data_IF_207793142678
#
_entry.id   IF_207793142678
#
_cell.length_a   1.000
_cell.length_b   1.000
_cell.length_c   1.000
_cell.angle_alpha   90.00
_cell.angle_beta   90.00
_cell.angle_gamma   90.00
#
_symmetry.space_group_name_H-M   'P 1'
#
loop_
_entity.id
_entity.type
_entity.pdbx_description
1 polymer ?
#
# COMPACT_ATOMS: atom_id res chain seq x y z
N UNK A 1 2.97 4.10 16.38
CA UNK A 1 2.84 3.12 16.60
C UNK A 1 4.17 1.98 16.00
N UNK A 2 4.44 1.51 16.59
CA UNK A 2 5.86 0.51 16.43
C UNK A 2 5.78 -1.05 16.43
N UNK A 3 6.24 -1.96 15.71
CA UNK A 3 6.49 -3.39 16.14
C UNK A 3 4.95 -3.82 14.81
N UNK A 4 4.87 -5.36 15.42
CA UNK A 4 4.00 -5.90 14.88
C UNK A 4 2.76 -4.88 14.16
N UNK A 5 1.87 -4.31 14.90
CA UNK A 5 0.59 -4.32 15.37
C UNK A 5 1.01 -2.58 14.27
N UNK A 6 1.79 -1.80 14.41
CA UNK A 6 1.76 -0.71 13.67
C UNK A 6 1.94 -1.14 11.88
N UNK A 7 2.99 -1.97 11.64
CA UNK A 7 3.15 -2.76 10.44
C UNK A 7 1.87 -3.30 9.60
N UNK A 8 0.96 -4.26 10.63
CA UNK A 8 -0.17 -4.81 9.96
C UNK A 8 -1.05 -3.95 9.76
N UNK A 9 -1.21 -2.45 10.69
CA UNK A 9 -2.26 -1.64 10.37
C UNK A 9 -2.01 -0.77 9.22
N UNK A 10 -0.66 -0.47 9.10
CA UNK A 10 0.06 -0.06 7.71
C UNK A 10 -0.53 -0.50 6.61
N UNK A 11 -0.34 -2.04 6.48
CA UNK A 11 -0.83 -2.94 5.35
C UNK A 11 -2.29 -2.58 5.27
N UNK A 12 -2.89 -3.37 5.93
CA UNK A 12 -4.49 -2.48 6.55
C UNK A 12 -4.97 -1.61 5.68
N UNK A 13 -4.32 -0.66 6.01
CA UNK A 13 -5.34 1.11 5.42
C UNK A 13 -4.70 1.21 4.12
N UNK A 14 -3.17 0.62 3.64
CA UNK A 14 -2.82 0.77 2.15
C UNK A 14 -3.94 -0.17 1.47
N UNK A 15 -4.27 -1.47 1.71
CA UNK A 15 -4.63 -2.37 1.41
C UNK A 15 -6.15 -1.70 1.28
N UNK A 16 -6.93 -1.20 2.65
CA UNK A 16 -8.39 -0.43 2.48
C UNK A 16 -8.03 0.83 1.26
N UNK A 17 -7.29 1.23 1.75
CA UNK A 17 -7.25 2.36 0.49
C UNK A 17 -7.33 2.06 -1.03
N UNK A 18 -6.36 0.84 -1.28
CA UNK A 18 -6.04 0.62 -2.78
C UNK A 18 -7.23 -0.44 -3.07
N UNK A 19 -8.13 -0.91 -2.14
CA UNK A 19 -9.65 -1.71 -2.31
C UNK A 19 -10.34 -0.22 -3.01
N UNK A 20 -10.82 0.58 -1.98
CA UNK A 20 -12.05 1.81 -2.49
C UNK A 20 -10.96 2.50 -3.90
N UNK A 21 -10.25 2.75 -4.07
CA UNK A 21 -9.90 3.50 -5.11
C UNK A 21 -10.21 2.21 -6.74
N UNK A 22 -9.50 1.48 -6.35
CA UNK A 22 -9.63 0.72 -7.68
C UNK A 22 -11.03 0.06 -7.93
N UNK A 23 -11.63 -0.18 -6.73
CA UNK A 23 -13.52 -0.13 -6.91
C UNK A 23 -13.91 0.75 -7.26
N UNK A 24 -13.40 1.96 -7.38
CA UNK A 24 -14.10 3.37 -7.65
C UNK A 24 -13.69 3.47 -9.61
N UNK A 25 -12.25 3.39 -9.51
CA UNK A 25 -12.12 3.14 -11.06
C UNK A 25 -12.84 2.25 -11.96
N UNK A 26 -13.08 0.76 -11.32
CA UNK A 26 -13.99 0.11 -12.05
C UNK A 26 -15.27 0.25 -12.09
N UNK A 27 -15.67 0.81 -11.09
CA UNK A 27 -16.85 1.44 -11.22
C UNK A 27 -17.43 2.75 -12.54
N UNK A 28 -16.15 3.45 -12.48
CA UNK A 28 -16.25 4.26 -13.43
C UNK A 28 -15.84 3.66 -15.09
N UNK A 29 -15.47 2.62 -14.69
CA UNK A 29 -15.00 1.99 -16.60
C UNK A 29 -16.64 0.90 -17.06
N UNK A 30 -17.53 1.04 -15.88
CA UNK A 30 -19.01 0.56 -16.12
C UNK A 30 -19.10 -0.82 -15.57
N UNK A 31 -18.10 -1.17 -14.86
CA UNK A 31 -18.55 -2.28 -13.80
C UNK A 31 -19.82 -2.21 -12.53
N UNK A 32 -20.29 -2.92 -12.52
CA UNK A 32 -21.93 -2.80 -12.04
C UNK A 32 -21.76 -4.07 -10.61
N UNK A 33 -20.54 -4.91 -11.09
CA UNK A 33 -20.41 -5.85 -10.13
C UNK A 33 -19.11 -5.80 -9.06
N UNK A 34 -18.43 -6.19 -7.93
CA UNK A 34 -17.72 -6.16 -7.16
C UNK A 34 -16.52 -7.42 -8.35
N UNK A 35 -15.28 -7.06 -8.56
CA UNK A 35 -14.14 -7.90 -8.70
C UNK A 35 -12.81 -7.83 -8.26
N UNK A 36 -12.78 -8.56 -7.60
CA UNK A 36 -11.24 -8.92 -7.05
C UNK A 36 -10.17 -8.34 -7.71
N UNK A 37 -9.97 -8.05 -8.82
CA UNK A 37 -8.98 -6.81 -9.36
C UNK A 37 -8.77 -5.22 -8.61
N UNK A 38 -10.06 -4.92 -8.38
CA UNK A 38 -10.21 -3.42 -7.17
C UNK A 38 -9.10 -3.29 -6.77
N UNK A 39 -8.59 -4.41 -5.66
CA UNK A 39 -7.36 -4.01 -4.90
C UNK A 39 -6.03 -3.61 -5.33
N UNK A 40 -5.90 -4.19 -7.08
CA UNK A 40 -4.63 -4.17 -7.71
C UNK A 40 -4.45 -2.71 -8.36
N UNK A 41 -6.02 -2.80 -9.00
CA UNK A 41 -5.64 -1.32 -9.59
C UNK A 41 -5.72 -0.31 -8.73
N UNK A 42 -6.25 0.04 -7.51
CA UNK A 42 -6.04 1.10 -6.61
C UNK A 42 -5.01 0.91 -6.55
N UNK A 43 -4.01 0.12 -6.08
CA UNK A 43 -2.62 -0.04 -5.49
C UNK A 43 -1.86 0.78 -6.39
N UNK A 44 -2.04 0.45 -7.82
CA UNK A 44 -1.37 0.84 -8.68
C UNK A 44 -1.85 2.63 -8.51
N UNK A 45 -3.04 3.08 -8.95
CA UNK A 45 -3.74 4.03 -8.76
C UNK A 45 -3.33 5.10 -7.36
N UNK A 46 -3.35 4.62 -5.89
CA UNK A 46 -2.56 5.22 -4.89
C UNK A 46 -1.02 5.12 -5.32
N UNK A 47 -0.07 4.75 -5.38
CA UNK A 47 1.07 4.92 -5.58
C UNK A 47 1.48 5.85 -6.63
N UNK A 48 0.69 5.72 -7.66
CA UNK A 48 0.42 6.83 -8.63
C UNK A 48 0.56 8.08 -8.17
N UNK A 49 -0.42 8.28 -7.20
CA UNK A 49 -1.31 9.85 -6.41
C UNK A 49 -0.01 10.02 -5.94
N UNK A 50 0.37 8.96 -4.42
CA UNK A 50 1.36 8.88 -3.71
C UNK A 50 2.87 10.14 -4.10
N UNK A 51 3.24 9.52 -5.70
CA UNK A 51 4.49 9.73 -6.27
C UNK A 51 4.21 11.45 -6.80
N UNK A 52 3.19 11.58 -7.11
CA UNK A 52 3.05 13.50 -7.43
C UNK A 52 2.57 14.14 -6.67
N UNK A 53 2.10 13.55 -4.97
CA UNK A 53 2.04 14.49 -4.58
C UNK A 53 2.89 14.49 -3.40
N UNK A 54 3.88 13.33 -3.19
CA UNK A 54 5.20 13.63 -2.45
C UNK A 54 6.15 14.93 -2.61
N UNK A 55 5.98 15.13 -4.22
CA UNK A 55 6.45 16.42 -4.52
C UNK A 55 6.21 17.78 -3.96
N UNK A 56 4.88 17.57 -3.66
CA UNK A 56 4.24 19.18 -3.12
C UNK A 56 4.38 19.40 -1.53
N UNK A 57 4.62 20.96 -1.11
CA UNK A 57 5.14 21.07 -0.07
C UNK A 57 4.47 20.39 0.85
N UNK A 58 4.78 19.93 2.26
CA UNK A 58 4.30 19.15 3.06
C UNK A 58 4.62 17.47 3.06
N UNK A 59 5.56 17.12 1.36
CA UNK A 59 5.91 15.79 1.44
C UNK A 59 5.17 14.75 1.34
N UNK A 60 5.11 13.58 2.78
CA UNK A 60 4.81 13.06 3.21
C UNK A 60 3.09 13.23 3.67
N UNK A 61 2.38 14.58 3.91
CA UNK A 61 1.40 15.53 4.29
C UNK A 61 0.56 15.19 3.37
N UNK A 62 1.34 15.79 2.21
CA UNK A 62 0.74 16.29 0.60
C UNK A 62 0.48 14.72 0.30
N UNK A 63 0.81 14.07 -0.18
CA UNK A 63 0.86 12.58 -0.33
C UNK A 63 -0.14 11.78 0.50
N UNK A 64 -0.46 11.66 2.26
CA UNK A 64 -1.21 11.43 2.66
C UNK A 64 -3.06 11.88 2.60
N UNK A 65 -2.76 13.58 2.12
CA UNK A 65 -4.30 13.75 2.19
C UNK A 65 -4.40 13.42 0.64
N UNK A 66 -3.67 13.39 -0.39
CA UNK A 66 -4.30 13.12 -2.05
C UNK A 66 -4.89 11.73 -1.76
N UNK A 67 -4.04 10.61 -1.32
CA UNK A 67 -4.61 9.29 -1.31
C UNK A 67 -5.60 9.47 -0.69
N UNK A 68 -5.99 9.94 0.51
CA UNK A 68 -7.13 9.59 1.44
C UNK A 68 -8.15 10.65 0.38
N UNK A 69 -8.24 11.40 -0.06
CA UNK A 69 -8.95 11.91 -0.88
C UNK A 69 -9.55 11.33 -2.08
N UNK A 70 -8.81 10.55 -2.71
CA UNK A 70 -8.95 10.24 -4.01
C UNK A 70 -9.70 8.50 -3.58
N UNK A 71 -8.57 7.95 -2.56
CA UNK A 71 -9.30 6.93 -2.05
C UNK A 71 -10.62 6.80 -1.68
N UNK A 72 -11.18 8.10 -0.85
CA UNK A 72 -12.59 8.21 -0.53
C UNK A 72 -13.56 8.37 -1.28
N UNK A 73 -13.03 9.33 -2.35
CA UNK A 73 -13.94 10.04 -3.43
C UNK A 73 -14.04 8.77 -4.29
N UNK A 74 -13.47 7.89 -4.77
CA UNK A 74 -13.29 6.62 -5.32
C UNK A 74 -14.46 5.87 -4.90
N UNK A 75 -14.17 5.37 -3.72
CA UNK A 75 -14.77 4.35 -2.64
C UNK A 75 -16.16 4.61 -2.34
N UNK A 76 -16.38 5.97 -2.32
CA UNK A 76 -18.03 7.18 -2.37
C UNK A 76 -18.80 6.25 -3.25
N UNK A 77 -17.97 6.46 -4.36
CA UNK A 77 -18.59 6.65 -5.58
C UNK A 77 -18.79 4.64 -6.03
N UNK A 78 -17.78 4.24 -5.90
CA UNK A 78 -17.92 2.85 -5.76
C UNK A 78 -19.37 1.87 -4.76
N UNK A 79 -19.68 1.99 -3.36
CA UNK A 79 -20.53 1.82 -3.16
C UNK A 79 -21.86 2.48 -3.71
N UNK A 80 -22.07 3.66 -4.63
CA UNK A 80 -23.27 4.12 -5.46
C UNK A 80 -23.19 3.36 -6.22
N UNK A 81 -22.46 2.19 -7.50
CA UNK A 81 -22.37 1.94 -8.09
C UNK A 81 -22.13 0.25 -7.90
N UNK A 82 -21.87 -0.13 -7.42
CA UNK A 82 -21.35 -1.13 -7.30
C UNK A 82 -22.36 -2.48 -6.29
N UNK A 83 -22.49 -3.59 -6.94
CA UNK A 83 -23.43 -4.86 -6.01
C UNK A 83 -22.52 -5.25 -5.40
N UNK A 84 -22.52 -6.39 -4.51
CA UNK A 84 -22.00 -8.02 -4.48
C UNK A 84 -21.14 -7.52 -3.08
N UNK A 85 -20.65 -6.25 -2.99
CA UNK A 85 -19.48 -6.29 -1.87
C UNK A 85 -19.29 -6.82 -0.17
N UNK A 86 -20.60 -6.75 0.68
CA UNK A 86 -20.88 -7.78 1.38
C UNK A 86 -20.15 -9.23 1.20
N UNK A 87 -20.80 -9.81 0.17
CA UNK A 87 -20.16 -11.00 0.07
C UNK A 87 -18.97 -10.95 -0.14
N UNK A 88 -17.97 -10.16 -1.57
CA UNK A 88 -16.60 -10.20 -1.19
C UNK A 88 -15.77 -10.34 0.20
N UNK A 89 -16.43 -8.88 0.65
CA UNK A 89 -15.80 -8.84 2.06
C UNK A 89 -15.91 -10.58 2.73
N UNK A 90 -16.60 -11.46 2.76
CA UNK A 90 -16.84 -12.12 4.03
C UNK A 90 -16.10 -13.87 2.67
N UNK A 91 -15.65 -13.28 1.28
CA UNK A 91 -14.74 -14.24 0.88
C UNK A 91 -13.29 -13.93 1.20
N UNK A 92 -13.32 -12.76 1.23
CA UNK A 92 -11.78 -12.12 1.72
C UNK A 92 -11.25 -12.60 2.94
N UNK A 93 -12.25 -12.77 3.97
CA UNK A 93 -11.46 -12.91 5.15
C UNK A 93 -10.47 -14.09 5.75
N UNK A 94 -10.69 -15.56 5.13
CA UNK A 94 -10.02 -16.54 4.80
C UNK A 94 -8.58 -16.38 4.25
N UNK A 95 -8.71 -15.73 2.67
CA UNK A 95 -7.15 -15.46 2.36
C UNK A 95 -6.40 -14.51 2.73
N UNK A 96 -7.10 -13.36 3.28
CA UNK A 96 -6.25 -12.57 4.45
C UNK A 96 -5.80 -12.97 5.59
N UNK A 97 -6.72 -13.56 6.16
CA UNK A 97 -5.97 -14.49 7.08
C UNK A 97 -4.66 -15.40 6.76
N UNK A 98 -4.66 -16.24 5.79
CA UNK A 98 -3.80 -17.30 5.42
C UNK A 98 -2.43 -16.54 4.99
N UNK A 99 -2.72 -15.62 4.14
CA UNK A 99 -1.44 -14.70 3.66
C UNK A 99 -1.34 -13.67 4.89
N UNK A 100 -1.93 -12.98 5.69
CA UNK A 100 -1.20 -12.24 6.69
C UNK A 100 -0.64 -13.37 7.34
N UNK A 101 -0.78 -14.38 7.63
CA UNK A 101 0.08 -15.52 8.85
C UNK A 101 1.35 -15.60 7.72
N UNK A 102 1.56 -16.11 6.79
CA UNK A 102 2.27 -16.07 5.82
C UNK A 102 3.26 -15.44 5.77
N UNK A 103 3.14 -14.16 5.82
CA UNK A 103 4.11 -12.39 5.82
C UNK A 103 4.12 -12.44 7.17
N UNK A 104 3.84 -12.82 8.51
CA UNK A 104 4.42 -13.06 9.57
C UNK A 104 5.84 -13.77 10.01
N UNK A 105 5.87 -14.74 8.72
CA UNK A 105 7.23 -15.85 9.11
C UNK A 105 8.38 -15.55 9.33
N UNK A 106 8.61 -14.53 7.74
CA UNK A 106 9.92 -14.00 8.20
C UNK A 106 10.22 -13.22 9.23
N UNK A 107 9.02 -12.17 9.83
CA UNK A 107 9.34 -11.68 11.17
C UNK A 107 9.64 -12.45 11.93
N UNK A 108 8.63 -13.49 12.38
CA UNK A 108 9.21 -14.62 13.77
C UNK A 108 10.76 -15.35 13.48
N UNK A 109 11.03 -15.64 12.09
CA UNK A 109 12.21 -16.15 11.74
C UNK A 109 13.38 -15.29 12.27
N UNK A 110 13.26 -14.18 12.00
CA UNK A 110 14.51 -13.04 12.06
C UNK A 110 14.07 -11.99 13.77
N UNK A 111 13.39 -12.57 14.78
CA UNK A 111 13.22 -12.21 16.07
C UNK A 111 12.14 -11.22 16.25
N UNK A 112 11.84 -10.04 15.04
CA UNK A 112 11.68 -8.80 15.25
C UNK A 112 10.76 -8.30 13.89
N UNK A 113 10.15 -7.58 14.14
CA UNK A 113 9.16 -6.40 13.03
C UNK A 113 10.14 -5.15 13.27
N UNK A 114 9.90 -5.07 11.78
CA UNK A 114 10.43 -3.64 10.61
C UNK A 114 11.14 -4.38 9.28
N UNK A 115 11.76 -3.19 8.57
CA UNK A 115 12.34 -3.60 7.30
C UNK A 115 13.14 -4.94 7.60
N UNK A 116 13.02 -6.03 7.24
CA UNK A 116 14.01 -7.25 6.88
C UNK A 116 14.98 -6.78 5.57
N UNK A 117 16.03 -7.73 5.96
CA UNK A 117 17.23 -7.69 5.22
C UNK A 117 18.10 -6.63 5.04
N UNK A 118 18.32 -5.75 6.03
CA UNK A 118 18.98 -4.02 6.11
C UNK A 118 20.28 -4.65 6.50
N UNK A 119 20.43 -6.13 7.10
CA UNK A 119 22.40 -5.58 7.78
C UNK A 119 23.60 -5.71 6.75
N UNK A 120 23.11 -6.55 5.45
CA UNK A 120 24.15 -6.90 4.92
C UNK A 120 23.59 -6.64 3.27
N UNK A 121 22.24 -6.43 2.82
CA UNK A 121 21.46 -5.98 1.91
C UNK A 121 21.40 -4.22 1.61
N UNK A 122 22.48 -4.13 0.76
CA UNK A 122 22.55 -2.74 0.39
C UNK A 122 21.35 -2.56 -0.06
N UNK A 123 20.58 -3.01 -1.30
CA UNK A 123 19.19 -2.95 -1.70
C UNK A 123 18.03 -2.67 -0.77
N UNK A 124 17.90 -3.16 0.19
CA UNK A 124 16.78 -2.43 1.41
C UNK A 124 17.50 -1.10 1.47
N UNK A 125 18.88 -1.00 1.96
CA UNK A 125 18.96 -0.36 2.53
C UNK A 125 19.03 1.42 1.77
N UNK A 126 19.01 1.09 0.05
CA UNK A 126 18.99 1.81 -0.52
C UNK A 126 17.14 2.64 -0.85
N UNK A 127 16.59 1.09 -0.87
CA UNK A 127 15.38 1.47 -0.83
C UNK A 127 14.69 2.42 0.58
N UNK A 128 15.19 2.33 1.63
CA UNK A 128 14.80 3.15 2.85
C UNK A 128 15.44 4.31 2.93
N UNK A 129 16.52 4.62 2.25
CA UNK A 129 17.31 5.86 1.86
C UNK A 129 16.97 6.41 0.81
N UNK A 130 16.02 5.97 -0.11
CA UNK A 130 14.98 6.82 -0.99
C UNK A 130 13.60 6.97 -0.25
N UNK A 131 12.88 5.97 0.32
CA UNK A 131 11.83 6.95 1.31
C UNK A 131 12.24 7.89 2.02
N UNK A 132 13.53 7.66 2.87
CA UNK A 132 13.54 8.94 4.00
C UNK A 132 13.81 10.16 3.20
N UNK A 133 14.39 10.57 1.90
CA UNK A 133 15.15 11.48 1.04
C UNK A 133 13.44 12.34 0.57
N UNK A 134 12.56 11.23 0.33
CA UNK A 134 11.14 11.69 -0.62
C UNK A 134 10.56 12.46 0.70
N UNK A 135 10.50 11.76 2.12
CA UNK A 135 9.92 12.75 3.48
C UNK A 135 11.01 14.10 3.70
N UNK A 136 11.83 13.96 3.53
CA UNK A 136 12.44 15.05 3.79
C UNK A 136 13.64 15.57 2.93
N UNK A 137 13.79 15.96 1.52
CA UNK A 137 14.30 16.50 0.49
C UNK A 137 15.55 17.03 0.74
N UNK A 138 16.13 17.07 1.82
CA UNK A 138 16.93 17.81 2.02
C UNK A 138 18.10 16.86 1.80
N UNK A 139 19.92 17.54 1.40
CA UNK A 139 21.26 16.83 0.77
C UNK A 139 20.93 16.19 -1.14
N UNK A 140 21.76 15.20 -1.39
CA UNK A 140 21.88 15.10 -2.80
C UNK A 140 20.95 13.98 -2.60
N UNK A 141 20.22 13.71 -3.77
CA UNK A 141 19.26 12.26 -4.43
C UNK A 141 20.05 11.32 -4.57
N UNK A 142 19.34 10.21 -3.63
CA UNK A 142 19.41 9.10 -3.91
C UNK A 142 19.92 8.84 -5.57
N UNK A 143 20.85 7.80 -5.46
CA UNK A 143 21.38 6.93 -6.69
C UNK A 143 20.03 6.34 -7.79
N UNK A 144 19.10 5.77 -6.57
CA UNK A 144 17.45 5.27 -6.91
C UNK A 144 16.73 6.24 -8.08
N UNK A 145 16.85 7.59 -7.50
CA UNK A 145 16.30 8.78 -8.10
C UNK A 145 16.93 9.49 -9.52
N UNK A 146 18.00 9.20 -9.36
CA UNK A 146 19.30 9.10 -10.39
C UNK A 146 18.99 8.59 -11.24
N UNK A 147 18.92 7.66 -10.90
CA UNK A 147 18.55 6.30 -12.47
C UNK A 147 17.65 6.48 -12.83
N UNK A 148 16.45 7.61 -12.15
CA UNK A 148 14.71 6.83 -12.84
C UNK A 148 14.31 5.88 -12.07
N UNK A 149 14.36 5.52 -11.47
CA UNK A 149 13.37 4.20 -10.39
C UNK A 149 12.37 4.61 -10.08
N UNK A 150 11.58 3.63 -9.94
CA UNK A 150 9.68 4.34 -10.10
C UNK A 150 9.83 4.28 -8.53
N UNK A 151 9.59 5.17 -7.73
CA UNK A 151 9.63 5.61 -5.86
C UNK A 151 8.41 5.89 -5.58
N UNK A 152 6.98 5.23 -6.64
CA UNK A 152 5.83 5.21 -6.23
C UNK A 152 5.76 4.45 -4.77
N UNK A 153 6.05 3.22 -4.81
CA UNK A 153 5.98 2.84 -3.56
C UNK A 153 6.88 3.01 -2.20
N UNK A 154 7.64 4.14 -2.97
CA UNK A 154 8.42 4.69 -1.48
C UNK A 154 7.26 5.94 -0.99
N UNK A 155 7.06 6.84 -2.07
CA UNK A 155 5.94 7.82 -1.57
C UNK A 155 4.76 7.17 -0.96
N UNK A 156 3.87 6.23 -1.16
CA UNK A 156 3.13 4.95 -0.35
C UNK A 156 3.59 5.38 0.96
N UNK A 157 4.61 4.66 1.23
CA UNK A 157 5.41 4.27 2.63
C UNK A 157 5.13 5.52 3.58
N UNK A 158 5.80 6.78 2.68
CA UNK A 158 6.14 8.28 3.28
C UNK A 158 4.85 8.82 3.73
N UNK A 159 3.67 8.43 2.79
CA UNK A 159 2.61 8.93 3.32
C UNK A 159 1.66 8.36 4.45
N UNK A 160 2.21 6.64 4.73
CA UNK A 160 1.60 5.70 5.41
C UNK A 160 2.29 6.23 6.89
N UNK A 161 3.75 6.69 6.65
CA UNK A 161 4.51 6.85 7.69
C UNK A 161 4.18 8.15 8.68
N UNK A 162 3.08 8.96 8.08
CA UNK A 162 3.08 9.92 8.35
C UNK A 162 1.60 9.33 9.91
N UNK A 163 0.94 8.20 9.53
CA UNK A 163 -0.16 7.86 10.32
C UNK A 163 0.44 6.89 11.32
N UNK A 164 1.67 6.08 10.93
CA UNK A 164 2.12 5.63 11.77
C UNK A 164 3.69 5.77 12.91
N UNK A 165 3.64 7.26 12.16
CA UNK A 165 5.35 7.73 13.43
C UNK A 165 6.29 7.48 12.75
N UNK A 166 6.37 6.42 12.20
CA UNK A 166 7.27 5.43 11.73
C UNK A 166 7.58 5.25 10.07
N UNK A 167 8.36 5.86 9.32
CA UNK A 167 8.91 5.61 8.08
C UNK A 167 9.29 3.89 8.12
N UNK A 168 9.42 2.89 8.83
CA UNK A 168 10.12 1.93 8.46
C UNK A 168 9.10 0.70 9.04
N UNK A 169 8.22 1.07 10.29
CA UNK A 169 6.76 0.09 10.17
C UNK A 169 6.22 0.53 8.52
N UNK A 170 6.03 1.79 8.48
CA UNK A 170 5.11 1.66 6.90
C UNK A 170 5.38 0.98 6.04
N UNK A 171 6.98 0.98 5.77
CA UNK A 171 7.42 0.76 4.55
C UNK A 171 7.32 -0.74 5.01
N UNK A 172 7.54 -1.38 5.56
CA UNK A 172 6.88 -3.08 6.02
C UNK A 172 5.41 -2.94 5.67
N UNK A 173 4.95 -2.04 5.79
CA UNK A 173 3.47 -1.92 5.86
C UNK A 173 2.86 -2.27 4.32
N UNK A 174 3.44 -1.62 3.70
CA UNK A 174 3.45 -1.08 2.17
C UNK A 174 4.15 -2.52 1.51
N UNK A 175 5.07 -3.07 1.98
CA UNK A 175 5.65 -4.29 1.23
C UNK A 175 4.51 -5.65 1.73
N UNK A 176 3.98 -5.81 3.07
CA UNK A 176 2.79 -7.03 3.54
C UNK A 176 1.88 -6.53 2.65
N UNK A 177 1.25 -5.10 2.27
CA UNK A 177 0.19 -4.58 1.58
C UNK A 177 0.21 -5.50 0.16
N UNK A 178 1.40 -5.54 -0.61
CA UNK A 178 1.37 -6.48 -1.86
C UNK A 178 1.21 -7.69 -2.05
N UNK A 179 1.53 -8.69 -0.88
CA UNK A 179 1.11 -9.90 -1.37
C UNK A 179 -0.28 -10.12 -0.56
N UNK A 180 -1.25 -9.59 0.76
CA UNK A 180 -2.50 -9.34 0.57
C UNK A 180 -3.05 -8.93 -0.71
N UNK A 181 -2.62 -8.07 -1.84
CA UNK A 181 -3.59 -7.82 -2.58
C UNK A 181 -3.43 -8.81 -3.90
N UNK A 182 -2.41 -9.82 -3.96
CA UNK A 182 -2.29 -10.53 -4.29
C UNK A 182 -2.87 -11.97 -4.42
N UNK A 183 -2.46 -12.22 -2.73
CA UNK A 183 -3.75 -13.17 -2.52
C UNK A 183 -5.56 -12.94 -2.95
N UNK A 184 -5.82 -12.08 -2.91
CA UNK A 184 -7.31 -11.03 -3.29
C UNK A 184 -7.54 -11.57 -5.07
N UNK A 185 -6.78 -11.58 -5.86
CA UNK A 185 -6.48 -11.37 -7.05
C UNK A 185 -6.63 -13.24 -7.55
N UNK A 186 -6.14 -13.95 -6.72
CA UNK A 186 -6.06 -14.95 -7.08
C UNK A 186 -7.57 -15.93 -6.80
N UNK A 187 -8.31 -15.43 -6.37
CA UNK A 187 -9.64 -15.66 -5.69
C UNK A 187 -10.52 -15.60 -7.39
N UNK A 188 -10.38 -14.60 -7.91
CA UNK A 188 -10.31 -14.24 -9.10
C UNK A 188 -10.55 -15.61 -10.31
N UNK A 189 -9.95 -16.54 -10.00
CA UNK A 189 -9.16 -18.12 -10.67
C UNK A 189 -10.39 -18.86 -10.04
N UNK A 190 -11.15 -18.90 -8.91
CA UNK A 190 -11.78 -19.40 -7.87
C UNK A 190 -13.23 -19.10 -8.54
N UNK A 191 -13.53 -17.74 -9.00
CA UNK A 191 -14.78 -17.43 -9.64
C UNK A 191 -15.58 -18.09 -10.76
N UNK A 192 -14.71 -18.75 -11.29
CA UNK A 192 -14.97 -18.71 -12.92
C UNK A 192 -15.15 -21.00 -12.64
#
# INVERSE_FOLDING_TARGET
MSGALGTYAAALIVLAASTAAGAGILAISGRREWSWTAPAVGLATITIVAWWAVRLPGHGWSALAAVALVSTALGVFAALRLDGFGQAAREAWPVLGAVGLATAIPFAVEGHFGVLGTGFNVDMSQHLFAANWLADPDGPAPGLFEQGYPLGPHALAVAAAELTGSLTTAFSGVTIAVPLVVGLIALTGIER
#
